data_IF_061651757459
#
_entry.id   IF_061651757459
#
_cell.length_a   1.000
_cell.length_b   1.000
_cell.length_c   1.000
_cell.angle_alpha   90.00
_cell.angle_beta   90.00
_cell.angle_gamma   90.00
#
_symmetry.space_group_name_H-M   'P 1'
#
loop_
_entity.id
_entity.type
_entity.pdbx_description
1 polymer ?
#
# COMPACT_ATOMS: atom_id res chain seq x y z
N UNK A 1 0.40 -2.76 2.08
CA UNK A 1 0.86 -2.94 2.81
C UNK A 1 2.31 -3.48 2.73
N UNK A 2 3.19 -2.71 3.59
CA UNK A 2 4.77 -3.07 2.95
C UNK A 2 5.47 -2.57 4.70
N UNK A 3 6.72 -3.54 4.60
CA UNK A 3 7.33 -2.84 5.23
C UNK A 3 8.97 -2.00 4.78
N UNK A 4 9.68 -1.17 5.08
CA UNK A 4 10.47 -0.34 4.70
C UNK A 4 11.44 -0.26 5.66
N UNK A 5 12.49 -1.17 5.12
CA UNK A 5 13.98 -1.53 4.98
C UNK A 5 15.27 -0.61 4.90
N UNK A 6 15.06 0.56 5.24
CA UNK A 6 16.02 1.11 5.31
C UNK A 6 17.57 1.03 5.28
N UNK A 7 18.37 1.33 4.46
CA UNK A 7 19.87 0.98 4.45
C UNK A 7 20.64 2.19 4.44
N UNK A 8 21.16 3.33 5.19
CA UNK A 8 21.86 4.55 4.92
C UNK A 8 23.68 4.06 4.93
N UNK A 9 23.86 4.34 3.84
CA UNK A 9 25.49 4.54 3.81
C UNK A 9 25.85 5.64 2.89
N UNK A 10 27.09 5.69 3.05
CA UNK A 10 27.78 7.66 2.31
C UNK A 10 27.55 7.28 0.51
N UNK A 11 27.67 6.21 0.24
CA UNK A 11 27.81 5.94 -1.11
C UNK A 11 26.92 4.85 -1.47
N UNK A 12 26.30 4.42 -2.65
CA UNK A 12 26.04 3.01 -3.11
C UNK A 12 27.51 2.52 -4.10
N UNK A 13 27.12 0.96 -3.47
CA UNK A 13 28.00 0.23 -4.15
C UNK A 13 27.85 -0.17 -5.51
N UNK A 14 29.01 -0.32 -6.25
CA UNK A 14 29.11 -0.49 -7.81
C UNK A 14 28.49 -1.69 -8.02
N UNK A 15 28.67 -2.48 -8.96
CA UNK A 15 28.59 -4.20 -9.45
C UNK A 15 29.95 -4.83 -8.91
N UNK A 16 29.31 -5.82 -7.87
CA UNK A 16 30.41 -6.89 -7.51
C UNK A 16 30.85 -6.09 -6.02
N UNK A 17 31.02 -5.04 -6.08
CA UNK A 17 31.17 -4.22 -4.13
C UNK A 17 30.62 -4.76 -3.23
N UNK A 18 31.27 -4.30 -2.29
CA UNK A 18 30.67 -4.17 -0.88
C UNK A 18 31.42 -3.41 -0.48
N UNK A 19 29.94 -2.08 0.52
CA UNK A 19 29.68 -1.48 1.19
C UNK A 19 29.58 -1.47 2.35
N UNK A 20 30.28 -0.91 3.38
CA UNK A 20 29.63 -0.58 4.78
C UNK A 20 28.81 0.34 5.10
N UNK A 21 27.39 0.01 5.51
CA UNK A 21 26.48 0.74 5.77
C UNK A 21 26.46 1.32 7.49
N UNK A 22 25.68 2.76 7.36
CA UNK A 22 26.30 3.43 8.67
C UNK A 22 24.79 2.93 9.79
N UNK A 23 23.48 2.59 9.26
CA UNK A 23 22.49 2.16 9.98
C UNK A 23 21.14 1.60 8.92
N UNK A 24 20.57 1.06 9.85
CA UNK A 24 19.28 0.16 9.23
C UNK A 24 18.41 0.23 10.22
N UNK A 25 17.21 0.83 9.00
CA UNK A 25 15.95 1.26 10.21
C UNK A 25 14.88 0.51 8.99
N UNK A 26 13.84 -0.17 10.26
CA UNK A 26 13.08 -1.02 9.59
C UNK A 26 11.74 -0.33 10.19
N UNK A 27 10.23 -0.12 9.75
CA UNK A 27 9.71 0.60 9.95
C UNK A 27 8.12 0.13 8.91
N UNK A 28 7.13 0.15 9.37
CA UNK A 28 5.51 -0.40 8.58
C UNK A 28 5.86 0.85 7.56
N UNK A 29 5.49 0.60 6.24
CA UNK A 29 5.12 1.22 5.17
C UNK A 29 3.99 0.85 4.57
N UNK A 30 4.39 0.87 2.97
CA UNK A 30 3.31 0.91 2.15
C UNK A 30 1.74 1.80 1.78
N UNK A 31 1.95 2.79 0.58
CA UNK A 31 0.47 3.91 0.71
C UNK A 31 -0.73 3.88 1.13
N UNK A 32 -1.21 2.02 0.96
CA UNK A 32 -2.67 2.26 1.68
C UNK A 32 -2.30 2.44 3.29
N UNK A 33 -1.46 1.55 3.63
CA UNK A 33 -1.33 1.70 5.40
C UNK A 33 -0.52 2.95 5.86
N UNK A 34 -0.43 3.86 5.12
CA UNK A 34 0.36 5.20 5.22
C UNK A 34 -0.88 6.23 5.66
N UNK A 35 -1.42 5.81 4.59
CA UNK A 35 -2.87 6.73 4.31
C UNK A 35 -3.77 6.31 4.78
N UNK A 36 -3.98 4.98 5.57
CA UNK A 36 -4.89 4.74 6.36
C UNK A 36 -4.59 4.74 8.10
N UNK A 37 -3.52 4.91 8.51
CA UNK A 37 -2.80 5.59 9.60
C UNK A 37 -3.32 6.80 9.44
N UNK A 38 -2.95 7.65 8.63
CA UNK A 38 -2.84 9.34 8.25
C UNK A 38 -4.46 9.51 9.04
N UNK A 39 -4.99 9.17 8.34
CA UNK A 39 -6.62 9.55 8.10
C UNK A 39 -6.92 8.94 9.51
N UNK A 40 -6.63 7.70 10.22
CA UNK A 40 -7.28 7.76 11.41
C UNK A 40 -6.69 8.77 12.49
N UNK A 41 -5.35 9.09 12.36
CA UNK A 41 -4.96 10.02 13.14
C UNK A 41 -5.75 11.37 13.37
N UNK A 42 -6.32 11.21 12.30
CA UNK A 42 -6.98 12.73 12.30
C UNK A 42 -8.56 12.59 12.72
N UNK A 43 -8.88 11.45 13.08
CA UNK A 43 -10.18 11.36 13.86
C UNK A 43 -10.93 10.58 12.36
N UNK A 44 -10.69 9.99 11.53
CA UNK A 44 -11.68 8.96 10.69
C UNK A 44 -11.53 7.73 10.95
N UNK A 45 -13.12 6.76 10.86
CA UNK A 45 -13.43 5.41 11.23
C UNK A 45 -12.55 5.12 9.96
N UNK A 46 -11.31 3.64 9.77
CA UNK A 46 -10.84 3.80 9.19
C UNK A 46 -10.41 1.80 8.86
N UNK A 47 -11.19 1.51 8.01
CA UNK A 47 -10.70 0.10 7.84
C UNK A 47 -9.88 0.12 6.73
N UNK A 48 -8.37 -1.53 6.98
CA UNK A 48 -7.41 -1.78 6.13
C UNK A 48 -8.41 -2.68 5.32
N UNK A 49 -8.18 -2.57 4.27
CA UNK A 49 -8.15 -4.28 3.46
C UNK A 49 -6.76 -4.14 2.90
N UNK A 50 -6.58 -5.43 2.84
CA UNK A 50 -5.35 -5.81 2.35
C UNK A 50 -4.52 -7.69 2.58
N UNK A 51 -3.69 -8.06 2.33
CA UNK A 51 -2.77 -9.08 2.25
C UNK A 51 -1.49 -8.66 3.38
N UNK A 52 -1.35 -9.67 3.85
CA UNK A 52 0.27 -9.66 4.90
C UNK A 52 0.59 -11.36 4.69
N UNK A 53 1.72 -11.53 4.60
CA UNK A 53 2.42 -12.67 4.75
C UNK A 53 2.35 -13.08 6.45
N UNK A 54 2.50 -14.80 6.25
CA UNK A 54 2.63 -15.26 8.07
C UNK A 54 4.16 -15.08 8.11
N UNK A 55 4.38 -14.13 8.49
CA UNK A 55 6.02 -13.67 8.82
C UNK A 55 5.93 -12.37 10.18
N UNK A 56 7.39 -12.12 10.43
CA UNK A 56 7.52 -10.87 11.59
C UNK A 56 7.07 -9.56 11.00
N UNK A 57 7.37 -9.66 9.84
CA UNK A 57 6.57 -8.44 8.56
C UNK A 57 5.33 -8.08 8.73
N UNK A 58 4.83 -8.62 8.67
CA UNK A 58 2.62 -9.00 9.33
C UNK A 58 2.47 -8.58 10.28
N UNK A 59 3.40 -9.12 11.27
CA UNK A 59 2.87 -8.40 12.70
C UNK A 59 3.24 -7.18 12.81
N UNK A 60 4.41 -6.56 12.13
CA UNK A 60 4.78 -5.11 12.18
C UNK A 60 3.67 -4.52 11.90
N UNK A 61 3.30 -4.61 10.22
CA UNK A 61 2.21 -3.91 9.66
C UNK A 61 0.81 -4.32 10.78
N UNK A 62 0.34 -5.37 11.16
CA UNK A 62 -0.84 -5.63 12.04
C UNK A 62 -0.81 -4.62 13.05
N UNK A 63 0.41 -4.32 14.41
CA UNK A 63 0.76 -3.56 15.13
C UNK A 63 0.62 -2.41 15.10
N UNK A 64 0.85 -2.08 14.11
CA UNK A 64 1.19 -0.54 13.49
C UNK A 64 -0.34 -0.34 13.44
N UNK A 65 -0.58 -0.76 12.44
CA UNK A 65 -2.31 -0.33 12.02
C UNK A 65 -3.06 -0.21 13.15
N UNK A 66 -3.07 -0.84 14.07
CA UNK A 66 -3.92 -1.39 15.51
C UNK A 66 -3.71 0.21 16.46
N UNK A 67 -2.19 0.02 16.84
CA UNK A 67 -1.69 1.33 17.49
C UNK A 67 -1.99 2.61 17.31
N UNK A 68 -2.43 2.88 15.77
CA UNK A 68 -2.98 3.50 15.23
C UNK A 68 -4.70 3.81 14.53
N UNK A 69 -5.57 2.71 15.42
CA UNK A 69 -6.40 2.52 15.66
C UNK A 69 -7.51 2.67 14.29
N UNK A 70 -6.77 1.77 13.28
CA UNK A 70 -7.02 1.31 12.16
C UNK A 70 -7.59 -0.42 12.09
N UNK A 71 -8.99 -0.22 12.01
CA UNK A 71 -9.26 -1.34 11.81
C UNK A 71 -9.00 -2.74 11.16
N UNK A 72 -8.12 -3.94 11.73
CA UNK A 72 -8.15 -4.82 10.75
C UNK A 72 -8.34 -6.06 10.50
N UNK A 73 -9.58 -5.87 11.02
CA UNK A 73 -10.47 -7.31 10.10
C UNK A 73 -10.31 -8.40 8.98
N UNK A 74 -10.24 -7.09 8.38
CA UNK A 74 -9.93 -7.50 6.28
C UNK A 74 -8.62 -7.41 6.07
N UNK A 75 -7.43 -7.55 7.00
CA UNK A 75 -6.28 -8.12 6.40
C UNK A 75 -5.43 -9.10 6.82
N UNK A 76 -5.91 -9.95 5.62
CA UNK A 76 -5.63 -11.05 5.27
C UNK A 76 -4.23 -11.97 5.20
N UNK A 77 -4.18 -12.89 6.49
CA UNK A 77 -2.88 -13.43 6.53
C UNK A 77 -2.75 -14.57 5.17
N UNK A 78 -1.49 -14.48 4.52
CA UNK A 78 -1.43 -15.91 3.57
C UNK A 78 -0.45 -16.29 3.96
N UNK A 79 -0.56 -17.67 4.00
CA UNK A 79 0.53 -18.67 4.24
C UNK A 79 1.20 -19.06 3.47
N UNK A 80 2.81 -19.15 3.46
CA UNK A 80 3.81 -19.67 2.15
C UNK A 80 4.02 -18.31 1.48
N UNK A 81 3.40 -16.94 1.69
CA UNK A 81 3.67 -15.80 1.24
C UNK A 81 4.55 -14.92 1.96
N UNK A 82 5.52 -13.90 1.96
CA UNK A 82 6.15 -13.01 2.62
C UNK A 82 4.96 -11.48 2.42
N UNK A 83 5.52 -10.79 3.33
CA UNK A 83 4.47 -9.05 3.75
C UNK A 83 5.60 -8.69 2.34
N UNK A 84 4.91 -7.80 1.97
CA UNK A 84 5.11 -6.62 1.10
C UNK A 84 6.75 -5.86 1.50
N UNK A 85 7.72 -5.87 0.52
CA UNK A 85 8.87 -5.22 1.23
C UNK A 85 9.44 -4.02 0.80
N UNK A 86 9.50 -2.93 0.87
CA UNK A 86 10.66 -1.85 0.13
C UNK A 86 12.19 -2.16 0.35
N UNK A 87 12.57 -2.09 -0.34
CA UNK A 87 14.50 -2.01 0.25
C UNK A 87 14.85 -0.75 -0.65
N UNK A 88 15.13 0.29 0.74
CA UNK A 88 15.21 1.61 0.39
C UNK A 88 16.87 1.67 0.80
N UNK A 89 18.09 2.12 -0.24
CA UNK A 89 18.87 2.31 0.07
C UNK A 89 19.22 4.45 0.21
N UNK A 90 19.36 4.48 1.24
CA UNK A 90 19.66 6.35 1.06
C UNK A 90 21.07 6.64 1.26
N UNK A 91 21.85 6.76 0.28
CA UNK A 91 23.21 7.31 -0.02
C UNK A 91 23.45 8.75 -1.08
N UNK A 92 24.65 9.92 -1.11
CA UNK A 92 24.42 10.98 -1.64
C UNK A 92 23.46 11.61 -1.42
N UNK A 93 22.99 11.99 -0.62
CA UNK A 93 21.54 12.94 -0.72
C UNK A 93 20.17 12.33 -1.16
N UNK A 94 20.10 11.12 -1.95
CA UNK A 94 18.92 10.78 -2.73
C UNK A 94 19.04 8.89 -2.65
N UNK A 95 17.63 8.44 -2.97
CA UNK A 95 17.38 7.38 -2.45
C UNK A 95 17.23 6.20 -3.83
N UNK A 96 17.67 5.14 -3.43
CA UNK A 96 16.86 4.03 -4.39
C UNK A 96 16.22 2.87 -3.60
N UNK A 97 14.80 2.89 -4.51
CA UNK A 97 14.40 2.19 -3.74
C UNK A 97 13.81 0.17 -4.47
N UNK A 98 13.77 -1.04 -4.09
CA UNK A 98 13.44 -1.91 -4.83
C UNK A 98 12.34 -2.39 -4.18
N UNK A 99 10.86 -2.53 -4.46
CA UNK A 99 9.74 -3.10 -4.06
C UNK A 99 9.82 -4.31 -3.97
N UNK A 100 9.20 -5.49 -3.52
CA UNK A 100 8.74 -6.87 -3.77
C UNK A 100 6.98 -6.51 -2.91
N UNK A 101 6.20 -6.87 -3.89
CA UNK A 101 4.59 -7.03 -3.62
C UNK A 101 4.73 -8.01 -3.15
N UNK A 102 5.19 -9.00 -2.27
CA UNK A 102 4.52 -10.33 -1.42
C UNK A 102 3.55 -10.54 -1.15
N UNK A 103 2.81 -10.56 -0.23
CA UNK A 103 1.25 -11.10 0.19
C UNK A 103 0.35 -9.54 -0.59
N UNK A 104 0.86 -8.59 -1.16
CA UNK A 104 0.14 -7.71 -1.55
C UNK A 104 -0.70 -8.29 -3.19
N UNK A 105 0.54 -8.63 -3.80
CA UNK A 105 -0.17 -9.35 -4.90
C UNK A 105 -1.04 -10.35 -4.97
N UNK A 106 -1.53 -10.61 -3.87
CA UNK A 106 -2.56 -11.76 -4.04
C UNK A 106 -3.88 -11.11 -3.20
N UNK A 107 -3.84 -9.57 -3.34
CA UNK A 107 -5.57 -9.05 -3.02
C UNK A 107 -5.99 -8.82 -4.47
N UNK A 108 -6.89 -10.14 -3.78
CA UNK A 108 -8.44 -10.13 -5.15
C UNK A 108 -9.45 -10.01 -5.16
N UNK A 109 -10.53 -10.20 -6.17
CA UNK A 109 -11.72 -9.87 -5.61
C UNK A 109 -12.49 -10.68 -4.54
N UNK A 110 -11.79 -11.62 -4.38
CA UNK A 110 -12.14 -12.72 -2.88
C UNK A 110 -12.41 -11.66 -2.23
N UNK A 111 -10.73 -11.15 -1.56
CA UNK A 111 -10.89 -10.20 -0.30
C UNK A 111 -12.04 -9.21 -0.53
N UNK A 112 -11.91 -8.50 -1.51
CA UNK A 112 -12.81 -6.84 -1.53
C UNK A 112 -14.45 -7.72 -1.48
N UNK A 113 -14.93 -8.36 -1.67
CA UNK A 113 -16.34 -9.19 -1.73
C UNK A 113 -16.80 -9.56 -0.08
N UNK A 114 -15.80 -10.19 0.17
CA UNK A 114 -15.36 -10.74 1.96
C UNK A 114 -15.44 -9.34 2.99
N UNK A 115 -14.81 -8.74 2.12
CA UNK A 115 -15.32 -7.04 2.93
C UNK A 115 -16.30 -5.44 2.33
N UNK A 116 -17.10 -6.29 1.37
CA UNK A 116 -18.13 -5.66 0.62
C UNK A 116 -19.34 -5.02 1.93
N UNK A 117 -19.64 -5.50 2.19
CA UNK A 117 -20.67 -5.65 3.62
C UNK A 117 -20.26 -3.84 3.96
N UNK A 118 -18.90 -3.94 4.78
CA UNK A 118 -18.37 -2.65 5.03
C UNK A 118 -17.97 -0.90 4.00
N UNK A 119 -17.45 -2.05 2.64
CA UNK A 119 -17.27 -1.03 1.65
C UNK A 119 -18.22 -0.16 0.92
N UNK A 120 -19.19 -1.62 1.08
CA UNK A 120 -20.59 -0.81 0.01
C UNK A 120 -21.27 0.66 1.53
N UNK A 121 -20.99 0.52 3.08
CA UNK A 121 -21.35 1.68 3.78
C UNK A 121 -20.33 2.89 4.22
N UNK A 122 -19.02 2.45 3.51
CA UNK A 122 -18.15 3.88 3.48
C UNK A 122 -18.04 5.10 3.07
N UNK A 123 -17.80 5.75 3.48
CA UNK A 123 -17.66 7.40 2.51
C UNK A 123 -17.14 7.50 1.43
N UNK A 124 -15.86 6.62 2.00
CA UNK A 124 -15.04 7.09 0.79
C UNK A 124 -13.83 5.73 0.97
N UNK A 125 -13.42 5.43 -0.19
CA UNK A 125 -12.16 4.43 -0.49
C UNK A 125 -11.49 4.93 -1.44
N UNK A 126 -10.19 4.24 -0.60
CA UNK A 126 -8.58 4.99 -0.82
C UNK A 126 -8.31 3.83 -1.06
N UNK A 127 -7.59 4.05 -3.01
CA UNK A 127 -7.02 2.92 -3.52
C UNK A 127 -5.65 3.66 -4.00
N UNK A 128 -4.31 2.55 -4.41
CA UNK A 128 -3.17 3.36 -4.79
C UNK A 128 -3.17 1.66 -5.84
N UNK A 129 -1.75 1.99 -6.57
CA UNK A 129 -1.04 1.15 -7.33
C UNK A 129 0.07 -0.02 -6.67
N UNK A 130 -0.71 -0.36 -5.48
CA UNK A 130 0.47 -1.16 -4.31
C UNK A 130 -0.44 -2.66 -5.10
N UNK A 131 -1.47 -2.98 -5.38
CA UNK A 131 -2.22 -4.09 -5.47
C UNK A 131 -2.38 -4.26 -7.00
N UNK A 132 -2.96 -5.62 -7.24
CA UNK A 132 -3.11 -6.30 -8.63
C UNK A 132 -4.18 -4.68 -9.36
N UNK A 133 -3.73 -4.78 -10.67
CA UNK A 133 -4.53 -4.03 -11.28
C UNK A 133 -6.11 -4.34 -11.51
N UNK A 134 -6.26 -5.89 -11.70
CA UNK A 134 -7.71 -6.31 -11.91
C UNK A 134 -8.76 -6.11 -10.55
N UNK A 135 -7.59 -6.13 -9.62
CA UNK A 135 -8.48 -6.00 -7.96
C UNK A 135 -8.90 -4.01 -7.76
N UNK A 136 -8.03 -3.50 -8.07
CA UNK A 136 -8.60 -1.86 -8.75
C UNK A 136 -9.88 -2.04 -9.52
N UNK A 137 -9.33 -2.46 -10.43
CA UNK A 137 -10.51 -1.67 -11.84
C UNK A 137 -11.80 -2.40 -11.28
N UNK A 138 -12.02 -3.77 -10.41
CA UNK A 138 -13.23 -4.26 -9.80
C UNK A 138 -13.46 -3.43 -8.43
N UNK A 139 -12.62 -3.01 -7.89
CA UNK A 139 -12.92 -1.92 -6.93
C UNK A 139 -13.82 -0.72 -7.52
N UNK A 140 -13.24 -0.06 -8.56
CA UNK A 140 -13.95 0.86 -8.79
C UNK A 140 -14.69 0.93 -9.46
N UNK A 141 -15.02 0.08 -10.10
CA UNK A 141 -16.42 -0.55 -10.85
C UNK A 141 -17.19 -0.90 -9.72
N UNK A 142 -17.04 -1.51 -8.92
CA UNK A 142 -18.40 -1.91 -7.82
C UNK A 142 -18.80 -0.76 -7.24
N UNK A 143 -17.59 -0.07 -6.79
CA UNK A 143 -18.00 1.21 -5.88
C UNK A 143 -19.13 2.16 -6.69
N UNK A 144 -18.22 2.30 -7.92
CA UNK A 144 -19.15 3.36 -8.86
C UNK A 144 -20.42 3.01 -9.10
N UNK A 145 -20.57 1.19 -8.78
CA UNK A 145 -22.31 0.66 -9.41
C UNK A 145 -23.60 1.14 -8.08
N UNK A 146 -22.46 1.11 -6.63
CA UNK A 146 -22.84 1.36 -5.31
C UNK A 146 -23.14 2.58 -4.80
N UNK A 147 -22.60 3.49 -5.26
CA UNK A 147 -22.57 4.96 -5.26
C UNK A 147 -21.04 5.36 -4.31
N UNK A 148 -20.92 4.75 -4.11
CA UNK A 148 -19.28 4.73 -2.94
C UNK A 148 -18.06 5.39 -3.85
N UNK A 149 -18.12 6.59 -3.06
CA UNK A 149 -16.72 7.43 -3.28
C UNK A 149 -15.54 6.61 -3.69
N UNK A 150 -14.69 6.85 -4.76
CA UNK A 150 -13.34 6.68 -4.87
C UNK A 150 -12.56 7.64 -4.98
N UNK A 151 -11.57 7.75 -4.22
CA UNK A 151 -10.12 8.31 -3.88
C UNK A 151 -9.06 7.39 -4.58
N UNK A 152 -8.30 7.67 -5.85
CA UNK A 152 -7.68 6.85 -6.67
C UNK A 152 -6.21 7.78 -6.88
N UNK A 153 -4.96 7.55 -5.65
CA UNK A 153 -4.05 7.76 -5.89
C UNK A 153 -2.85 7.29 -6.68
N UNK A 154 -2.57 7.47 -7.64
CA UNK A 154 -1.87 6.91 -8.82
C UNK A 154 -0.25 6.29 -8.88
N UNK A 155 -0.43 5.96 -7.60
CA UNK A 155 1.47 5.49 -7.26
C UNK A 155 1.53 4.63 -7.00
N UNK A 156 2.70 3.61 -7.56
CA UNK A 156 3.91 4.20 -8.20
C UNK A 156 3.04 4.23 -9.43
N UNK A 157 3.72 5.09 -9.81
CA UNK A 157 2.97 5.48 -11.61
C UNK A 157 2.95 4.24 -12.49
N UNK A 158 1.86 4.20 -13.21
CA UNK A 158 1.48 3.60 -14.01
C UNK A 158 0.12 4.04 -14.79
N UNK A 159 0.62 3.35 -16.16
CA UNK A 159 -0.86 3.78 -17.20
C UNK A 159 -2.31 3.48 -16.38
N UNK A 160 -3.08 4.86 -16.06
CA UNK A 160 -4.11 4.66 -15.90
C UNK A 160 -5.06 4.55 -16.29
N UNK A 161 -5.68 3.99 -16.77
CA UNK A 161 -7.27 3.50 -17.53
C UNK A 161 -8.46 4.73 -17.57
N UNK A 162 -8.52 5.10 -18.83
CA UNK A 162 -9.72 6.72 -18.72
C UNK A 162 -10.70 6.07 -17.73
N UNK A 163 -11.51 4.90 -18.20
CA UNK A 163 -12.40 4.62 -17.11
C UNK A 163 -12.59 5.03 -15.78
N UNK A 164 -11.12 4.79 -15.42
CA UNK A 164 -11.16 4.86 -13.81
C UNK A 164 -11.04 6.13 -13.62
N UNK A 165 -10.48 7.17 -14.12
CA UNK A 165 -10.37 8.60 -13.96
C UNK A 165 -11.80 8.97 -14.20
N UNK A 166 -12.58 8.66 -15.00
CA UNK A 166 -14.39 9.06 -14.95
C UNK A 166 -15.18 8.41 -13.73
N UNK A 167 -14.74 7.31 -13.30
CA UNK A 167 -15.39 6.56 -12.24
C UNK A 167 -15.06 7.11 -10.80
N UNK A 168 -13.76 7.51 -10.74
CA UNK A 168 -13.14 7.80 -9.34
C UNK A 168 -13.46 9.43 -8.89
N UNK A 169 -13.66 9.71 -7.75
CA UNK A 169 -14.42 10.64 -7.13
C UNK A 169 -13.14 12.02 -6.90
N UNK A 170 -12.53 11.63 -6.31
CA UNK A 170 -10.83 11.88 -6.57
C UNK A 170 -9.82 11.73 -7.20
N UNK A 171 -8.77 12.38 -7.80
CA UNK A 171 -7.69 11.85 -8.06
C UNK A 171 -6.06 12.81 -7.53
N UNK A 172 -5.54 11.95 -6.92
CA UNK A 172 -4.23 12.72 -6.15
C UNK A 172 -2.86 12.35 -6.50
N UNK A 173 -2.53 12.76 -8.30
CA UNK A 173 -1.17 12.05 -8.47
C UNK A 173 0.27 14.01 -7.69
N UNK A 174 0.97 12.97 -7.84
CA UNK A 174 2.06 14.20 -7.48
C UNK A 174 2.51 14.82 -9.30
N UNK A 175 3.28 15.68 -9.45
CA UNK A 175 3.78 16.14 -10.45
C UNK A 175 4.73 15.30 -11.34
N UNK A 176 4.67 13.78 -10.76
CA UNK A 176 5.45 12.75 -11.97
C UNK A 176 4.36 12.10 -12.51
N UNK A 177 3.52 12.13 -11.25
CA UNK A 177 2.36 10.73 -11.93
C UNK A 177 1.08 11.82 -12.80
N UNK A 178 1.16 13.01 -12.85
CA UNK A 178 0.33 14.45 -13.60
C UNK A 178 0.57 14.52 -14.82
N UNK A 179 2.01 13.64 -15.56
CA UNK A 179 2.32 13.70 -16.81
C UNK A 179 1.71 13.06 -17.55
#
# INVERSE_FOLDING_TARGET
CNVDITVEAQRRPHAGETVMGDRLIVSPGGKGANQAVAAARLGAEVYMVGCIGDDDYGRIITDSLKESHVHTDYVFTRKGTTTGTAHITLAEGDNSIIVIKGANAEVGPEEVDRAWDMISTAEIVLLQYEIPKETIDYVVKKCAEAGVKVLLNPAPFADTPEEWMEKASYITPNEHEAK
#
